data_IF_182397303713
#
_entry.id   IF_182397303713
#
_cell.length_a   1.000
_cell.length_b   1.000
_cell.length_c   1.000
_cell.angle_alpha   90.00
_cell.angle_beta   90.00
_cell.angle_gamma   90.00
#
_symmetry.space_group_name_H-M   'P 1'
#
loop_
_entity.id
_entity.type
_entity.pdbx_description
1 polymer ?
#
# COMPACT_ATOMS: atom_id res chain seq x y z
N UNK A 1 1.69 14.35 -8.66
CA UNK A 1 2.88 13.39 -8.26
C UNK A 1 2.00 13.28 -6.43
N UNK A 2 1.78 12.67 -5.83
CA UNK A 2 1.09 12.16 -4.72
C UNK A 2 2.86 10.98 -3.92
N UNK A 3 3.11 11.61 -3.48
CA UNK A 3 4.36 10.65 -2.50
C UNK A 3 3.76 10.07 -1.27
N UNK A 4 3.21 9.00 -0.83
CA UNK A 4 2.90 8.59 0.93
C UNK A 4 3.87 7.86 1.42
N UNK A 5 4.23 9.14 2.77
CA UNK A 5 5.39 8.75 3.69
C UNK A 5 4.73 7.89 4.69
N UNK A 6 5.16 6.66 4.71
CA UNK A 6 4.71 5.85 5.95
C UNK A 6 6.54 5.36 6.49
N UNK A 7 6.42 5.51 8.00
CA UNK A 7 7.11 4.88 8.66
C UNK A 7 6.77 3.48 9.19
N UNK A 8 7.50 2.06 8.94
CA UNK A 8 6.70 0.99 9.19
C UNK A 8 7.89 0.94 10.12
N UNK A 9 7.25 0.72 11.32
CA UNK A 9 7.59 -0.02 12.50
C UNK A 9 7.40 -1.75 13.33
N UNK A 10 6.38 -2.23 12.61
CA UNK A 10 5.90 -3.85 13.00
C UNK A 10 6.07 -4.65 11.73
N UNK A 11 6.32 -5.51 11.54
CA UNK A 11 6.28 -6.65 10.62
C UNK A 11 5.46 -6.27 8.79
N UNK A 12 4.45 -5.58 9.05
CA UNK A 12 3.80 -4.94 8.35
C UNK A 12 3.36 -4.07 8.30
N UNK A 13 2.33 -2.61 7.54
CA UNK A 13 2.00 -1.48 7.53
C UNK A 13 0.56 -1.70 6.06
N UNK A 14 -0.59 -2.12 6.76
CA UNK A 14 -1.24 -1.81 5.92
C UNK A 14 -2.92 -0.84 6.50
N UNK A 15 -2.91 -0.10 5.24
CA UNK A 15 -3.67 1.12 5.08
C UNK A 15 -4.67 0.79 3.51
N UNK A 16 -5.77 1.66 3.67
CA UNK A 16 -7.10 1.81 2.90
C UNK A 16 -6.29 3.14 2.09
N UNK A 17 -6.52 3.27 0.79
CA UNK A 17 -6.30 4.03 0.01
C UNK A 17 -7.70 4.58 -0.91
N UNK A 18 -7.95 5.93 -0.60
CA UNK A 18 -9.48 6.51 -1.52
C UNK A 18 -8.93 7.33 -2.27
N UNK A 19 -9.13 7.11 -3.72
CA UNK A 19 -9.22 8.92 -4.46
C UNK A 19 -10.59 9.30 -4.34
N UNK A 20 -10.19 10.64 -3.85
CA UNK A 20 -11.58 11.40 -4.10
C UNK A 20 -12.25 11.29 -5.30
N UNK A 21 -14.04 11.39 -5.20
CA UNK A 21 -14.61 11.86 -6.40
C UNK A 21 -14.62 13.21 -6.91
N UNK A 22 -15.10 14.06 -5.44
CA UNK A 22 -15.48 15.22 -6.34
C UNK A 22 -14.32 16.11 -6.34
N UNK A 23 -13.34 15.32 -7.04
CA UNK A 23 -12.35 16.45 -7.88
C UNK A 23 -12.28 16.08 -9.34
N UNK A 24 -11.70 17.54 -9.93
CA UNK A 24 -11.60 17.11 -11.62
C UNK A 24 -10.50 16.50 -12.18
N UNK A 25 -10.24 15.25 -11.09
CA UNK A 25 -9.40 14.32 -11.73
C UNK A 25 -9.87 12.84 -12.57
N UNK A 26 -9.25 12.68 -13.64
CA UNK A 26 -9.55 11.28 -14.25
C UNK A 26 -9.28 10.42 -13.34
N UNK A 27 -7.77 10.09 -12.95
CA UNK A 27 -7.47 8.79 -12.75
C UNK A 27 -6.20 9.56 -11.51
N UNK A 28 -6.11 8.76 -10.54
CA UNK A 28 -5.18 8.66 -9.34
C UNK A 28 -4.26 8.09 -9.51
N UNK A 29 -2.78 7.89 -9.74
CA UNK A 29 -1.78 6.88 -10.21
C UNK A 29 -1.03 7.23 -8.69
N UNK A 30 -0.66 6.20 -8.16
CA UNK A 30 0.62 6.29 -7.34
C UNK A 30 1.36 5.13 -7.80
N UNK A 31 2.66 5.93 -7.76
CA UNK A 31 3.67 5.23 -8.67
C UNK A 31 5.21 4.77 -7.83
N UNK A 32 4.84 4.95 -5.97
CA UNK A 32 5.67 5.18 -5.35
C UNK A 32 5.16 5.33 -3.75
N UNK A 33 5.85 4.60 -2.78
CA UNK A 33 5.90 5.00 -1.74
C UNK A 33 7.08 5.27 -0.74
N UNK A 34 7.13 6.07 0.25
CA UNK A 34 8.54 6.27 1.09
C UNK A 34 8.51 5.88 2.71
N UNK A 35 9.53 4.89 2.27
CA UNK A 35 9.44 4.28 3.78
C UNK A 35 11.18 4.66 4.43
N UNK A 36 10.94 4.14 5.92
CA UNK A 36 12.22 4.61 6.61
C UNK A 36 12.33 3.37 7.55
N UNK A 37 13.30 3.02 8.10
CA UNK A 37 13.69 2.15 9.42
C UNK A 37 14.65 1.24 9.27
N UNK A 38 14.73 0.05 10.18
CA UNK A 38 15.36 -1.21 10.08
C UNK A 38 14.98 -1.86 8.70
N UNK A 39 15.24 -1.23 7.68
CA UNK A 39 14.54 -2.16 6.21
C UNK A 39 15.35 -3.27 5.77
N UNK A 40 14.94 -3.93 5.24
CA UNK A 40 15.50 -5.38 4.73
C UNK A 40 14.83 -5.85 3.15
N UNK A 41 14.76 -6.99 3.36
CA UNK A 41 13.48 -7.68 2.08
C UNK A 41 12.04 -7.24 2.72
N UNK A 42 11.44 -6.17 1.27
CA UNK A 42 10.25 -5.86 1.65
C UNK A 42 9.47 -6.14 0.13
N UNK A 43 7.89 -6.21 0.46
CA UNK A 43 7.06 -6.49 -0.54
C UNK A 43 5.63 -4.97 -0.03
N UNK A 44 5.67 -5.24 -1.77
CA UNK A 44 4.09 -4.15 -1.44
C UNK A 44 2.77 -4.79 -2.20
N UNK A 45 2.18 -4.78 -1.42
CA UNK A 45 1.13 -5.75 -2.03
C UNK A 45 -0.53 -5.09 -2.30
N UNK A 46 -0.95 -4.88 -3.64
CA UNK A 46 -2.34 -4.42 -3.18
C UNK A 46 -3.53 -5.19 -3.67
N UNK A 47 -5.24 -4.62 -3.13
CA UNK A 47 -6.12 -5.42 -3.73
C UNK A 47 -6.05 -5.00 -5.52
N UNK A 48 -6.52 -6.45 -5.73
CA UNK A 48 -6.51 -6.72 -6.95
C UNK A 48 -8.39 -5.95 -7.17
N UNK A 49 -9.15 -6.03 -6.74
CA UNK A 49 -10.50 -5.48 -6.58
C UNK A 49 -10.66 -4.50 -5.99
N UNK A 50 -11.58 -3.69 -6.36
CA UNK A 50 -12.27 -1.99 -5.58
C UNK A 50 -12.73 -2.53 -4.31
N UNK A 51 -12.54 -2.11 -3.15
CA UNK A 51 -12.97 -2.41 -2.05
C UNK A 51 -14.21 -1.64 -1.58
N UNK A 52 -15.21 -2.35 -1.26
CA UNK A 52 -16.54 -1.67 -1.53
C UNK A 52 -16.80 -0.72 0.15
N UNK A 53 -16.89 0.57 -0.28
CA UNK A 53 -17.01 1.62 0.60
C UNK A 53 -18.55 1.38 1.28
N UNK A 54 -18.06 1.04 2.20
CA UNK A 54 -19.33 1.06 3.19
C UNK A 54 -19.34 2.45 4.42
N UNK A 55 -20.05 3.34 3.59
CA UNK A 55 -20.27 4.94 4.40
C UNK A 55 -20.28 4.93 6.16
N UNK A 56 -19.57 5.81 6.55
CA UNK A 56 -19.16 6.14 8.12
C UNK A 56 -18.83 5.43 9.17
N UNK A 57 -18.16 4.14 8.45
CA UNK A 57 -17.22 3.08 9.40
C UNK A 57 -16.27 2.43 8.89
N UNK A 58 -15.21 2.39 8.69
CA UNK A 58 -14.07 1.09 8.60
C UNK A 58 -14.56 -0.01 8.97
N UNK A 59 -15.19 -0.58 8.38
CA UNK A 59 -15.56 -2.10 9.30
C UNK A 59 -14.27 -2.68 9.39
N UNK A 60 -13.88 -3.12 10.39
CA UNK A 60 -12.32 -3.40 10.58
C UNK A 60 -12.73 -5.24 10.24
N UNK A 61 -13.71 -5.45 10.04
CA UNK A 61 -14.31 -6.98 9.74
C UNK A 61 -13.98 -6.97 8.26
N UNK A 62 -14.03 -6.04 7.45
CA UNK A 62 -13.98 -6.07 5.94
C UNK A 62 -12.75 -5.73 5.42
N UNK A 63 -11.45 -5.52 6.54
CA UNK A 63 -10.77 -5.37 6.05
C UNK A 63 -9.81 -6.68 6.82
N UNK A 64 -10.23 -7.39 8.02
CA UNK A 64 -9.60 -9.02 8.25
C UNK A 64 -9.78 -9.99 7.25
N UNK A 65 -11.16 -10.09 6.58
CA UNK A 65 -11.37 -11.11 5.36
C UNK A 65 -10.71 -10.60 4.30
N UNK A 66 -10.16 -9.43 3.77
CA UNK A 66 -9.26 -8.81 3.12
C UNK A 66 -7.91 -9.85 3.64
N UNK A 67 -7.73 -9.09 4.81
CA UNK A 67 -5.89 -9.50 5.20
C UNK A 67 -6.18 -11.40 4.99
N UNK A 68 -6.66 -12.02 5.31
CA UNK A 68 -6.63 -13.53 5.15
C UNK A 68 -7.20 -14.19 4.33
N UNK A 69 -7.70 -13.28 3.03
CA UNK A 69 -7.32 -13.92 1.39
C UNK A 69 -6.40 -13.47 0.71
N UNK A 70 -5.49 -14.38 0.16
CA UNK A 70 -4.36 -14.18 -0.65
C UNK A 70 -4.81 -14.09 -1.78
N UNK A 71 -5.57 -14.55 -2.67
CA UNK A 71 -6.35 -14.17 -3.52
C UNK A 71 -6.55 -12.78 -3.82
N UNK A 72 -7.34 -12.26 -2.72
CA UNK A 72 -7.40 -10.72 -3.02
C UNK A 72 -6.08 -9.60 -3.13
N UNK A 73 -4.91 -10.25 -3.35
CA UNK A 73 -4.09 -9.71 -3.13
C UNK A 73 -2.96 -9.79 -4.52
N UNK A 74 -2.36 -8.40 -5.03
CA UNK A 74 -1.26 -8.85 -6.21
C UNK A 74 0.01 -7.88 -5.51
N UNK A 75 0.76 -8.84 -5.56
CA UNK A 75 2.44 -8.40 -5.21
C UNK A 75 2.36 -7.32 -6.14
N UNK A 76 3.06 -6.09 -6.24
CA UNK A 76 3.52 -5.03 -7.23
C UNK A 76 5.07 -4.39 -7.13
N UNK A 77 5.39 -4.91 -5.53
CA UNK A 77 7.16 -4.78 -5.57
C UNK A 77 7.76 -5.85 -4.44
N UNK A 78 8.82 -5.63 -4.67
CA UNK A 78 9.81 -6.87 -4.27
C UNK A 78 11.58 -6.44 -4.39
N UNK A 79 11.79 -6.27 -3.00
CA UNK A 79 13.41 -5.82 -3.39
C UNK A 79 14.26 -6.12 -1.89
N UNK A 80 15.36 -6.08 -1.80
CA UNK A 80 15.91 -6.36 -0.74
C UNK A 80 16.26 -4.32 -0.58
N UNK A 81 16.07 -3.95 0.66
CA UNK A 81 16.97 -2.62 1.16
C UNK A 81 17.77 -2.69 2.08
N UNK A 82 18.68 -1.55 2.06
CA UNK A 82 20.03 -1.26 3.39
C UNK A 82 19.12 -0.87 4.15
N UNK A 83 19.24 -0.50 5.60
CA UNK A 83 18.90 0.05 6.41
C UNK A 83 18.93 1.63 6.43
N UNK A 84 17.78 2.45 6.63
CA UNK A 84 17.30 3.42 6.38
C UNK A 84 16.88 4.51 7.30
N UNK A 85 17.47 5.12 8.64
CA UNK A 85 17.11 5.26 9.78
C UNK A 85 16.92 7.06 9.42
N UNK A 86 17.53 7.30 8.89
CA UNK A 86 17.50 9.12 9.10
C UNK A 86 17.02 9.54 7.59
N UNK A 87 17.14 8.67 6.56
CA UNK A 87 16.30 9.34 5.40
C UNK A 87 14.94 8.50 5.03
N UNK A 88 14.31 8.83 3.89
CA UNK A 88 13.26 8.24 3.22
C UNK A 88 13.53 7.49 1.90
N UNK A 89 13.82 5.86 2.04
CA UNK A 89 14.06 5.20 1.07
C UNK A 89 12.68 5.09 0.51
N UNK A 90 12.95 5.51 -1.52
CA UNK A 90 11.41 5.41 -2.18
C UNK A 90 12.07 3.95 -2.87
N UNK A 91 10.38 3.51 -2.35
CA UNK A 91 9.75 2.09 -3.08
C UNK A 91 9.63 2.21 -4.57
N UNK A 92 9.73 2.63 -5.45
CA UNK A 92 9.46 2.69 -6.85
C UNK A 92 8.76 1.69 -8.18
N UNK A 93 7.89 1.34 -8.10
CA UNK A 93 7.17 1.03 -8.93
C UNK A 93 6.41 1.51 -10.05
N UNK A 94 7.08 2.44 -10.33
CA UNK A 94 6.34 3.01 -11.85
C UNK A 94 6.12 2.44 -12.97
N UNK A 95 6.65 0.85 -13.19
CA UNK A 95 6.57 -0.24 -14.13
C UNK A 95 5.14 -0.56 -13.96
N UNK A 96 4.57 -0.67 -12.96
CA UNK A 96 3.67 -1.43 -12.65
C UNK A 96 2.78 -0.37 -11.16
N UNK A 97 2.45 0.40 -11.55
CA UNK A 97 1.61 1.51 -10.51
C UNK A 97 0.44 1.45 -10.38
N UNK A 98 -0.18 1.85 -9.24
CA UNK A 98 -1.30 1.39 -8.75
C UNK A 98 -2.34 2.76 -9.45
N UNK A 99 -3.43 2.04 -10.22
CA UNK A 99 -4.23 3.05 -10.75
C UNK A 99 -5.37 3.03 -10.53
N UNK A 100 -6.36 4.08 -9.70
CA UNK A 100 -7.62 4.00 -9.38
C UNK A 100 -8.34 5.24 -10.12
N UNK A 101 -9.60 4.58 -10.23
CA UNK A 101 -10.36 5.62 -10.66
C UNK A 101 -11.43 6.96 -9.61
N UNK A 102 -11.54 7.69 -9.53
CA UNK A 102 -12.46 8.53 -8.92
C UNK A 102 -13.61 7.87 -8.23
N UNK A 103 -13.56 8.17 -7.06
CA UNK A 103 -14.43 6.99 -5.63
C UNK A 103 -13.58 5.71 -5.11
N UNK A 104 -12.94 5.02 -6.41
CA UNK A 104 -12.27 3.92 -5.81
C UNK A 104 -11.56 3.96 -4.69
N UNK A 105 -10.85 2.39 -4.22
CA UNK A 105 -10.61 2.61 -2.63
C UNK A 105 -9.91 1.19 -2.77
N UNK A 106 -8.46 1.26 -2.82
CA UNK A 106 -7.83 0.17 -2.44
C UNK A 106 -7.10 0.01 -0.94
N UNK A 107 -6.73 -1.57 -0.70
CA UNK A 107 -6.00 -1.50 0.54
C UNK A 107 -4.27 -2.06 0.15
N UNK A 108 -3.40 -1.45 0.60
CA UNK A 108 -1.84 -1.09 0.39
C UNK A 108 -1.21 -1.85 1.69
N UNK A 109 -0.67 -3.31 1.28
CA UNK A 109 0.03 -3.16 2.06
C UNK A 109 1.41 -3.61 2.37
N UNK A 110 2.27 -3.23 2.90
CA UNK A 110 3.96 -3.48 3.00
C UNK A 110 4.14 -4.20 4.20
N UNK A 111 4.77 -5.20 3.50
CA UNK A 111 5.75 -6.10 4.94
C UNK A 111 7.24 -6.44 4.79
N UNK A 112 7.50 -6.23 5.40
CA UNK A 112 8.88 -7.40 5.71
C UNK A 112 9.33 -8.65 5.64
N UNK A 113 9.96 -8.98 4.61
CA UNK A 113 10.03 -10.49 4.26
C UNK A 113 10.66 -10.91 4.54
N UNK A 114 11.55 -10.68 5.86
CA UNK A 114 12.83 -11.40 6.81
C UNK A 114 12.55 -12.51 7.86
N UNK A 115 13.19 -13.02 7.73
CA UNK A 115 13.75 -14.51 8.44
C UNK A 115 13.17 -14.40 9.89
N UNK A 116 12.58 -14.20 10.57
CA UNK A 116 11.69 -14.06 11.37
C UNK A 116 10.92 -12.75 12.12
N UNK A 117 10.36 -12.31 10.88
CA UNK A 117 9.03 -11.45 10.94
C UNK A 117 7.76 -11.73 10.96
#
# INVERSE_FOLDING_TARGET
>A
RLTLCCVVFFSGIMFPIQAKADLPVSQLVIRSVAVRGHLGPLTVWVTKEDVPMEQENYCVSSLQSIRSDESMWAKIYEKNHNPSRRTYQTLDFSDNPIIMKPGQMKVLYIHSSAPND
#
